data_IF_355645113492
#
_entry.id   IF_355645113492
#
_cell.length_a   1.000
_cell.length_b   1.000
_cell.length_c   1.000
_cell.angle_alpha   90.00
_cell.angle_beta   90.00
_cell.angle_gamma   90.00
#
_symmetry.space_group_name_H-M   'P 1'
#
loop_
_entity.id
_entity.type
_entity.pdbx_description
1 polymer ?
#
# COMPACT_ATOMS: atom_id res chain seq x y z
N UNK A 1 1.56 -25.63 -7.13
CA UNK A 1 1.84 -24.50 -7.15
C UNK A 1 1.66 -23.17 -7.91
N UNK A 2 0.90 -22.38 -8.10
CA UNK A 2 0.97 -21.36 -8.65
C UNK A 2 2.03 -20.55 -9.32
N UNK A 3 2.68 -20.84 -10.28
CA UNK A 3 4.16 -19.63 -11.12
C UNK A 3 4.25 -18.88 -10.47
N UNK A 4 3.38 -17.78 -10.53
CA UNK A 4 3.57 -16.45 -9.63
C UNK A 4 4.60 -16.26 -8.27
N UNK A 5 3.67 -17.52 -7.20
CA UNK A 5 4.38 -17.84 -6.31
C UNK A 5 5.82 -18.87 -6.14
N UNK A 6 5.91 -18.95 -6.71
CA UNK A 6 7.69 -19.54 -7.14
C UNK A 6 8.21 -18.84 -7.71
N UNK A 7 8.00 -17.43 -9.18
CA UNK A 7 8.50 -16.23 -9.10
C UNK A 7 8.82 -15.22 -8.07
N UNK A 8 7.52 -15.16 -7.24
CA UNK A 8 7.46 -14.02 -5.79
C UNK A 8 9.21 -14.30 -4.96
N UNK A 9 9.86 -15.84 -4.77
CA UNK A 9 10.80 -15.94 -4.07
C UNK A 9 11.76 -16.43 -4.64
N UNK A 10 11.69 -16.75 -5.92
CA UNK A 10 12.89 -16.70 -7.20
C UNK A 10 12.93 -15.89 -8.37
N UNK A 11 14.29 -14.24 -7.90
CA UNK A 11 14.64 -13.72 -8.84
C UNK A 11 14.59 -14.20 -10.34
N UNK A 12 16.09 -15.10 -10.26
CA UNK A 12 16.08 -16.01 -12.13
C UNK A 12 14.87 -16.39 -12.50
N UNK A 13 13.54 -16.95 -11.85
CA UNK A 13 12.63 -17.21 -12.13
C UNK A 13 11.59 -15.71 -13.08
N UNK A 14 11.66 -14.84 -12.35
CA UNK A 14 11.44 -13.55 -12.05
C UNK A 14 11.15 -13.01 -13.99
N UNK A 15 12.98 -12.95 -13.31
CA UNK A 15 13.62 -12.36 -14.35
C UNK A 15 13.37 -12.91 -16.02
N UNK A 16 13.71 -14.78 -15.95
CA UNK A 16 13.45 -15.08 -17.52
C UNK A 16 12.60 -15.19 -17.53
N UNK A 17 11.14 -15.62 -16.79
CA UNK A 17 9.92 -16.23 -16.86
C UNK A 17 8.64 -14.52 -17.33
N UNK A 18 8.82 -13.20 -16.99
CA UNK A 18 7.97 -12.66 -16.71
C UNK A 18 8.95 -11.45 -17.40
N UNK A 19 9.03 -11.29 -18.54
CA UNK A 19 9.38 -9.90 -18.63
C UNK A 19 8.57 -9.20 -18.93
N UNK A 20 8.77 -8.04 -18.53
CA UNK A 20 7.43 -6.66 -17.81
C UNK A 20 7.22 -6.05 -19.72
N UNK A 21 7.66 -5.74 -20.38
CA UNK A 21 8.17 -4.71 -21.18
C UNK A 21 7.30 -5.46 -22.72
N UNK A 22 7.41 -6.97 -22.21
CA UNK A 22 6.89 -8.05 -23.31
C UNK A 22 5.43 -7.89 -23.83
N UNK A 23 5.18 -7.92 -24.97
CA UNK A 23 3.20 -8.07 -25.62
C UNK A 23 2.43 -8.60 -25.14
N UNK A 24 3.26 -9.72 -24.54
CA UNK A 24 3.07 -11.14 -24.01
C UNK A 24 2.13 -10.44 -22.33
N UNK A 25 3.41 -10.32 -21.56
CA UNK A 25 3.11 -10.07 -20.52
C UNK A 25 2.19 -9.12 -19.74
N UNK A 26 1.95 -7.31 -20.93
CA UNK A 26 1.21 -6.85 -20.69
C UNK A 26 -0.32 -7.09 -21.47
N UNK A 27 -0.56 -7.79 -22.45
CA UNK A 27 -1.48 -8.77 -22.65
C UNK A 27 -2.28 -9.25 -21.58
N UNK A 28 -1.46 -10.33 -20.99
CA UNK A 28 -1.80 -10.81 -19.32
C UNK A 28 -2.33 -9.77 -18.61
N UNK A 29 -1.48 -8.80 -18.41
CA UNK A 29 -1.78 -7.70 -17.14
C UNK A 29 -3.06 -6.83 -17.48
N UNK A 30 -3.25 -6.42 -18.78
CA UNK A 30 -4.47 -6.05 -19.61
C UNK A 30 -5.51 -7.22 -18.95
N UNK A 31 -5.90 -8.80 -19.26
CA UNK A 31 -7.01 -9.31 -18.73
C UNK A 31 -6.98 -9.38 -17.61
N UNK A 32 -6.07 -9.61 -16.52
CA UNK A 32 -6.24 -9.38 -15.09
C UNK A 32 -6.91 -8.48 -14.81
N UNK A 33 -6.39 -7.58 -15.01
CA UNK A 33 -7.41 -5.90 -14.43
C UNK A 33 -8.74 -6.04 -15.12
N UNK A 34 -8.96 -6.48 -16.40
CA UNK A 34 -10.29 -6.87 -16.73
C UNK A 34 -11.05 -8.02 -16.20
N UNK A 35 -10.29 -8.79 -15.22
CA UNK A 35 -10.86 -9.44 -14.57
C UNK A 35 -11.12 -9.29 -12.73
N UNK A 36 -10.28 -8.36 -12.69
CA UNK A 36 -10.36 -7.01 -11.51
C UNK A 36 -11.36 -6.69 -11.23
N UNK A 37 -11.63 -5.75 -12.95
CA UNK A 37 -12.71 -4.55 -12.76
C UNK A 37 -14.31 -5.70 -12.97
N UNK A 38 -14.45 -6.48 -12.95
CA UNK A 38 -15.49 -7.78 -13.12
C UNK A 38 -15.99 -8.28 -12.10
N UNK A 39 -17.22 -7.73 -11.58
CA UNK A 39 -17.84 -8.14 -9.97
C UNK A 39 -18.23 -9.33 -10.11
N UNK A 40 -18.84 -10.02 -11.24
CA UNK A 40 -19.34 -11.28 -11.60
C UNK A 40 -18.83 -12.42 -11.72
N UNK A 41 -17.00 -12.69 -11.46
CA UNK A 41 -15.64 -13.45 -11.39
C UNK A 41 -15.50 -13.96 -9.97
N UNK A 42 -15.86 -15.62 -10.18
CA UNK A 42 -14.88 -16.04 -9.15
C UNK A 42 -13.26 -15.79 -8.99
N UNK A 43 -12.69 -14.90 -10.05
CA UNK A 43 -11.39 -15.07 -10.09
C UNK A 43 -10.60 -14.27 -9.62
N UNK A 44 -11.23 -12.86 -9.05
CA UNK A 44 -10.40 -11.82 -8.76
C UNK A 44 -9.22 -11.72 -7.55
N UNK A 45 -9.82 -12.61 -6.57
CA UNK A 45 -8.83 -13.17 -5.41
C UNK A 45 -7.42 -14.15 -6.18
N UNK A 46 -7.08 -14.86 -6.51
CA UNK A 46 -6.04 -15.40 -7.66
C UNK A 46 -5.80 -14.40 -8.20
N UNK A 47 -6.12 -13.51 -9.41
CA UNK A 47 -5.87 -12.76 -9.70
C UNK A 47 -4.92 -11.79 -9.34
N UNK A 48 -5.35 -11.31 -8.18
CA UNK A 48 -5.06 -10.18 -7.25
C UNK A 48 -3.99 -10.65 -6.45
N UNK A 49 -4.06 -12.03 -6.07
CA UNK A 49 -2.63 -12.59 -5.62
C UNK A 49 -1.64 -12.54 -6.78
N UNK A 50 -1.47 -13.10 -7.87
CA UNK A 50 -0.52 -13.08 -8.89
C UNK A 50 -0.50 -11.90 -9.21
N UNK A 51 -0.75 -10.61 -9.18
CA UNK A 51 -0.32 -9.17 -9.35
C UNK A 51 0.66 -9.41 -8.03
N UNK A 52 0.38 -9.72 -6.99
CA UNK A 52 1.04 -8.85 -5.54
C UNK A 52 2.19 -10.48 -5.93
N UNK A 53 2.23 -11.12 -6.12
CA UNK A 53 3.90 -12.52 -6.23
C UNK A 53 4.32 -11.80 -7.52
N UNK A 54 4.12 -10.71 -8.19
CA UNK A 54 4.95 -10.07 -9.44
C UNK A 54 5.06 -9.16 -9.10
N UNK A 55 5.05 -8.08 -8.05
CA UNK A 55 5.18 -7.07 -7.35
C UNK A 55 6.31 -6.85 -7.75
N UNK A 56 7.29 -7.34 -7.43
CA UNK A 56 8.70 -6.42 -8.54
C UNK A 56 9.16 -6.48 -9.66
N UNK A 57 8.50 -6.94 -10.30
CA UNK A 57 8.25 -7.30 -12.17
C UNK A 57 7.97 -5.78 -12.56
N UNK A 58 6.97 -5.19 -11.60
CA UNK A 58 6.69 -4.08 -12.75
C UNK A 58 7.64 -3.10 -12.19
N UNK A 59 8.15 -1.75 -13.22
CA UNK A 59 8.69 -0.95 -13.43
C UNK A 59 8.04 0.15 -12.84
N UNK A 60 9.00 1.27 -12.58
CA UNK A 60 8.33 2.66 -12.34
C UNK A 60 7.51 3.33 -12.63
N UNK A 61 7.57 2.79 -13.73
CA UNK A 61 6.61 3.44 -15.00
C UNK A 61 4.87 3.05 -15.52
N UNK A 62 5.06 1.51 -14.72
CA UNK A 62 4.20 0.92 -14.90
C UNK A 62 2.60 0.74 -13.48
N UNK A 63 2.52 1.71 -13.36
CA UNK A 63 1.90 2.17 -12.05
C UNK A 63 0.42 1.68 -12.54
N UNK A 64 -0.11 1.15 -13.65
CA UNK A 64 -0.89 0.97 -13.92
C UNK A 64 -2.09 -0.03 -13.65
N UNK A 65 -1.20 -0.95 -12.41
CA UNK A 65 -2.26 -2.40 -11.55
C UNK A 65 -2.41 -1.67 -10.20
N UNK A 66 -1.82 -0.48 -9.55
CA UNK A 66 -2.04 0.20 -8.72
C UNK A 66 -2.93 0.47 -8.43
N UNK A 67 -3.76 1.71 -9.47
CA UNK A 67 -5.00 2.47 -9.25
C UNK A 67 -6.33 1.37 -8.85
N UNK A 68 -6.03 0.08 -10.45
CA UNK A 68 -7.58 -0.98 -9.84
C UNK A 68 -7.39 -1.40 -8.70
N UNK A 69 -6.18 -2.05 -7.96
CA UNK A 69 -5.59 -2.51 -7.21
C UNK A 69 -6.49 -1.50 -5.53
N UNK A 70 -6.19 -0.43 -5.53
CA UNK A 70 -6.39 0.77 -4.56
C UNK A 70 -8.17 0.88 -4.46
N UNK A 71 -8.96 0.76 -6.08
CA UNK A 71 -10.10 1.03 -5.97
C UNK A 71 -10.56 -0.29 -5.05
N UNK A 72 -10.10 -1.69 -4.92
CA UNK A 72 -10.49 -2.59 -4.31
C UNK A 72 -10.59 -2.52 -2.95
N UNK A 73 -10.23 -2.12 -2.98
CA UNK A 73 -9.85 -1.52 -1.26
C UNK A 73 -11.08 -0.56 -0.29
N UNK A 74 -11.86 -0.05 -1.06
CA UNK A 74 -13.14 0.44 -0.98
C UNK A 74 -14.31 -0.13 -1.56
N UNK A 75 -14.24 -0.60 -2.82
CA UNK A 75 -15.39 -1.34 -3.23
C UNK A 75 -15.60 -2.89 -3.13
N UNK A 76 -14.38 -3.84 -2.76
CA UNK A 76 -14.63 -4.51 -2.74
C UNK A 76 -15.22 -5.38 -1.09
N UNK A 77 -15.56 -6.61 -1.63
CA UNK A 77 -16.02 -7.38 -0.37
C UNK A 77 -14.72 -7.84 0.58
N UNK A 78 -14.89 -8.24 2.00
CA UNK A 78 -14.22 -8.08 2.37
C UNK A 78 -12.57 -9.25 2.14
N UNK A 79 -12.95 -9.84 2.04
CA UNK A 79 -11.62 -10.92 1.29
C UNK A 79 -11.43 -10.41 -0.31
N UNK A 80 -11.62 -9.38 -0.55
CA UNK A 80 -11.17 -8.98 -1.96
C UNK A 80 -10.49 -7.69 -1.61
N UNK A 81 -11.20 -7.07 -0.55
CA UNK A 81 -10.09 -5.89 -0.01
C UNK A 81 -8.82 -6.07 0.87
N UNK A 82 -9.06 -7.56 1.58
CA UNK A 82 -7.93 -8.36 2.26
C UNK A 82 -6.46 -9.08 1.34
N UNK A 83 -7.84 -9.25 0.31
CA UNK A 83 -5.69 -9.48 -0.64
C UNK A 83 -5.46 -8.24 -1.68
N UNK A 84 -6.24 -7.48 -2.14
CA UNK A 84 -5.45 -5.91 -2.13
C UNK A 84 -4.47 -5.67 -1.82
N UNK A 85 -5.12 -5.45 -0.51
CA UNK A 85 -3.97 -4.75 0.94
C UNK A 85 -2.64 -5.59 0.63
N UNK A 86 -2.61 -6.64 0.62
CA UNK A 86 -1.81 -7.85 0.84
C UNK A 86 -0.95 -7.80 -0.56
N UNK A 87 -1.69 -7.70 -1.23
CA UNK A 87 -1.04 -7.63 -2.84
C UNK A 87 -0.32 -6.35 -3.18
N UNK A 88 -0.83 -5.18 -2.57
CA UNK A 88 -0.47 -3.76 -2.50
C UNK A 88 1.05 -3.58 -1.50
N UNK A 89 0.61 -4.32 -0.07
CA UNK A 89 2.05 -4.62 0.62
C UNK A 89 3.38 -5.27 0.15
N UNK A 90 3.40 -6.13 -1.09
CA UNK A 90 4.16 -6.32 -1.48
C UNK A 90 4.97 -5.44 -2.80
N UNK A 91 3.98 -4.49 -3.48
CA UNK A 91 4.46 -3.20 -3.95
C UNK A 91 5.57 -1.95 -3.03
N UNK A 92 4.78 -2.01 -1.82
CA UNK A 92 5.73 -1.34 -0.77
C UNK A 92 6.31 -2.10 0.32
N UNK A 93 6.66 -3.09 -0.07
CA UNK A 93 7.84 -4.11 1.21
C UNK A 93 8.74 -3.36 0.75
N UNK A 94 9.99 -3.94 1.68
CA UNK A 94 11.19 -3.56 2.18
C UNK A 94 12.12 -4.32 0.93
N UNK A 95 11.72 -5.06 0.34
CA UNK A 95 12.54 -6.45 -0.94
C UNK A 95 11.88 -5.51 -2.44
N UNK A 96 11.18 -4.10 -2.09
CA UNK A 96 11.08 -3.93 -3.86
C UNK A 96 11.35 -2.58 -3.85
N UNK A 97 12.60 -2.44 -4.79
CA UNK A 97 13.58 -1.12 -5.12
C UNK A 97 12.70 -0.27 -5.61
N UNK A 98 11.61 -0.17 -5.93
CA UNK A 98 10.69 0.96 -6.25
C UNK A 98 9.66 1.56 -5.31
N UNK A 99 9.53 0.85 -3.88
CA UNK A 99 8.45 1.11 -2.80
C UNK A 99 8.34 2.65 -2.57
N UNK A 100 8.62 3.24 -3.12
CA UNK A 100 8.99 4.79 -2.92
C UNK A 100 8.13 5.40 -4.00
N UNK A 101 8.29 4.96 -5.06
CA UNK A 101 7.49 5.53 -6.26
C UNK A 101 5.96 4.35 -6.29
N UNK A 102 6.16 3.62 -5.60
CA UNK A 102 4.62 2.59 -5.28
C UNK A 102 3.74 3.06 -4.34
N UNK A 103 4.69 3.60 -3.62
CA UNK A 103 3.81 4.30 -1.87
C UNK A 103 3.39 5.67 -2.22
N UNK A 104 3.73 6.69 -3.36
CA UNK A 104 3.28 7.55 -3.79
C UNK A 104 2.10 7.34 -4.74
N UNK A 105 2.57 6.37 -5.94
CA UNK A 105 1.33 5.52 -6.60
C UNK A 105 -0.03 5.32 -5.60
N UNK A 106 -0.01 4.67 -4.61
CA UNK A 106 -1.17 4.29 -3.83
C UNK A 106 -1.66 5.38 -3.54
N UNK A 107 -0.94 6.37 -2.69
CA UNK A 107 -1.69 7.14 -2.69
C UNK A 107 -2.25 8.29 -3.33
N UNK A 108 -1.86 8.32 -4.62
CA UNK A 108 -2.53 9.29 -5.50
C UNK A 108 -3.73 8.68 -5.96
N UNK A 109 -3.51 7.17 -5.88
CA UNK A 109 -4.63 6.18 -6.05
C UNK A 109 -6.04 6.59 -5.25
N UNK A 110 -5.70 7.36 -4.23
CA UNK A 110 -6.34 7.89 -2.83
C UNK A 110 -6.21 6.50 -1.61
N UNK A 111 -5.34 5.71 -1.73
CA UNK A 111 -5.37 4.66 -1.04
C UNK A 111 -5.06 4.95 0.44
N UNK A 112 -4.64 6.05 0.94
CA UNK A 112 -4.88 6.82 2.17
C UNK A 112 -5.93 6.55 2.92
N UNK A 113 -7.23 7.79 2.07
CA UNK A 113 -7.80 7.15 2.79
C UNK A 113 -8.83 6.11 2.99
N UNK A 114 -8.75 5.04 1.84
CA UNK A 114 -8.88 3.64 1.90
C UNK A 114 -9.10 2.98 2.81
N UNK A 115 -7.82 3.18 3.46
CA UNK A 115 -6.76 2.49 4.57
C UNK A 115 -7.14 2.78 5.66
N UNK A 116 -7.12 4.48 5.75
CA UNK A 116 -8.00 4.41 7.21
C UNK A 116 -9.29 4.06 7.26
N UNK A 117 -10.18 4.31 6.66
CA UNK A 117 -11.39 3.68 6.48
C UNK A 117 -11.16 1.94 7.13
N UNK A 118 -10.85 1.14 6.19
CA UNK A 118 -10.44 -0.22 6.59
C UNK A 118 -9.74 -0.65 8.02
N UNK A 119 -9.05 0.19 8.33
CA UNK A 119 -8.66 0.30 10.13
C UNK A 119 -9.65 0.25 10.73
N UNK A 120 -10.38 1.71 10.63
CA UNK A 120 -11.46 1.61 11.31
C UNK A 120 -12.57 0.67 11.53
N UNK A 121 -13.13 0.87 10.26
CA UNK A 121 -14.23 -0.12 9.73
C UNK A 121 -14.48 -1.55 9.38
N UNK A 122 -13.32 -2.04 8.99
CA UNK A 122 -13.14 -3.35 8.02
C UNK A 122 -13.21 -4.49 9.53
N UNK A 123 -13.41 -5.68 8.55
CA UNK A 123 -13.57 -6.83 9.54
C UNK A 123 -12.22 -7.02 9.68
N UNK A 124 -11.80 -8.16 11.03
CA UNK A 124 -10.43 -8.06 11.74
C UNK A 124 -9.84 -8.52 10.95
N UNK A 125 -9.90 -9.31 9.81
CA UNK A 125 -8.34 -9.59 9.26
C UNK A 125 -8.85 -9.05 8.23
N UNK A 126 -8.99 -8.10 7.31
CA UNK A 126 -9.30 -6.68 6.23
C UNK A 126 -8.32 -5.44 7.53
N UNK A 127 -8.79 -5.68 8.84
CA UNK A 127 -8.04 -4.54 9.21
C UNK A 127 -6.20 -4.38 9.59
N UNK A 128 -5.83 -5.69 9.57
CA UNK A 128 -4.42 -6.27 10.14
C UNK A 128 -3.75 -5.56 8.73
N UNK A 129 -4.39 -6.45 7.91
CA UNK A 129 -3.78 -6.06 6.87
C UNK A 129 -3.84 -4.82 5.66
N UNK A 130 -4.77 -3.81 6.04
CA UNK A 130 -4.88 -2.47 6.08
C UNK A 130 -3.74 -1.74 6.49
N UNK A 131 -3.79 -2.01 7.89
CA UNK A 131 -2.97 -1.73 8.67
C UNK A 131 -1.19 -1.53 8.47
N UNK A 132 -0.87 -3.12 8.35
CA UNK A 132 0.87 -3.08 7.61
C UNK A 132 0.95 -2.76 6.57
N UNK A 133 -0.15 -2.58 5.10
CA UNK A 133 -0.35 -1.78 4.16
C UNK A 133 0.30 -0.15 4.31
N UNK A 134 -0.98 0.58 5.43
CA UNK A 134 -0.52 1.68 5.62
C UNK A 134 0.91 2.21 6.24
N UNK A 135 1.20 1.38 7.23
CA UNK A 135 2.27 1.37 8.34
C UNK A 135 3.73 1.19 7.13
N UNK A 136 4.01 0.55 6.16
CA UNK A 136 4.91 0.36 5.11
C UNK A 136 4.83 2.20 4.36
N UNK A 137 3.48 2.42 3.56
CA UNK A 137 3.77 3.21 2.97
C UNK A 137 3.83 4.76 3.70
N UNK A 138 3.63 4.86 5.86
CA UNK A 138 3.62 6.28 6.03
C UNK A 138 5.39 5.91 6.50
N UNK A 139 5.85 4.57 6.24
CA UNK A 139 7.76 4.43 6.96
C UNK A 139 8.45 5.41 5.62
N UNK A 140 7.42 4.87 3.97
CA UNK A 140 8.42 5.38 2.90
C UNK A 140 7.95 7.03 2.54
N UNK A 141 7.31 7.40 2.99
CA UNK A 141 6.57 8.44 2.06
C UNK A 141 5.99 9.46 3.57
N UNK A 142 6.51 9.66 4.72
CA UNK A 142 5.83 10.25 5.95
C UNK A 142 5.84 11.79 5.41
N UNK A 143 6.52 12.29 4.43
CA UNK A 143 6.24 13.77 4.43
C UNK A 143 5.09 13.72 3.85
N UNK A 144 4.21 12.88 3.41
CA UNK A 144 3.15 13.35 2.31
C UNK A 144 2.01 13.75 3.14
N UNK A 145 1.80 14.82 2.17
CA UNK A 145 0.34 15.98 2.70
C UNK A 145 -1.04 15.05 3.16
N UNK A 146 -0.95 14.07 1.98
CA UNK A 146 -2.20 13.55 2.08
C UNK A 146 -2.30 12.45 3.04
N UNK A 147 -1.09 12.08 3.55
CA UNK A 147 -1.15 11.06 4.63
C UNK A 147 -1.65 11.91 6.39
N UNK A 148 -1.07 13.23 6.35
CA UNK A 148 -1.39 13.90 7.25
C UNK A 148 -2.61 14.68 7.43
N UNK A 149 -3.59 14.86 5.96
CA UNK A 149 -5.09 14.86 5.75
C UNK A 149 -5.67 13.97 6.13
N UNK A 150 -5.10 12.70 5.67
CA UNK A 150 -5.85 11.46 6.01
C UNK A 150 -5.83 10.91 7.69
N UNK A 151 -5.27 11.76 8.29
CA UNK A 151 -5.26 11.65 10.21
C UNK A 151 -4.19 10.30 10.21
N UNK A 152 -3.21 9.94 8.96
CA UNK A 152 -2.52 8.55 9.32
C UNK A 152 -1.65 8.69 10.78
N UNK A 153 -1.43 9.66 11.26
CA UNK A 153 -0.65 9.75 12.71
C UNK A 153 -1.20 9.38 13.42
N UNK A 154 -2.32 9.74 13.68
CA UNK A 154 -3.63 9.35 14.64
C UNK A 154 -4.04 7.85 14.62
N UNK A 155 -4.15 7.12 13.53
CA UNK A 155 -4.58 6.11 12.95
C UNK A 155 -3.25 5.20 13.64
N UNK A 156 -1.96 5.72 13.36
CA UNK A 156 -1.03 4.70 13.56
C UNK A 156 -0.75 4.90 15.78
N UNK A 157 -0.94 5.67 16.22
CA UNK A 157 -0.92 5.89 17.48
C UNK A 157 -2.12 5.24 18.82
N UNK A 158 -3.38 4.63 17.68
CA UNK A 158 -4.27 4.37 17.97
C UNK A 158 -4.25 2.96 17.77
N UNK A 159 -3.58 2.11 16.99
CA UNK A 159 -3.34 0.82 16.53
C UNK A 159 -2.25 0.03 17.53
N UNK A 160 -1.17 1.61 17.71
CA UNK A 160 0.00 0.54 18.17
C UNK A 160 -0.49 0.04 19.91
N UNK A 161 -1.45 0.54 20.17
CA UNK A 161 -2.51 0.50 21.90
C UNK A 161 -3.40 -1.35 21.37
N UNK A 162 -3.84 -1.41 20.29
CA UNK A 162 -4.66 -2.48 20.36
C UNK A 162 -4.14 -3.79 20.51
N UNK A 163 -4.55 -5.02 21.28
CA UNK A 163 -3.95 -5.99 22.06
C UNK A 163 -3.54 -6.84 20.55
N UNK A 164 -4.51 -6.77 19.44
CA UNK A 164 -3.99 -7.58 18.28
C UNK A 164 -2.91 -7.34 17.70
N UNK A 165 -2.48 -6.14 18.31
CA UNK A 165 -1.06 -5.18 17.30
C UNK A 165 0.16 -5.75 18.29
N UNK A 166 -0.16 -5.46 19.37
CA UNK A 166 0.98 -5.39 20.49
C UNK A 166 1.62 -7.27 20.62
N UNK A 167 0.88 -7.83 20.33
CA UNK A 167 1.06 -9.30 19.88
C UNK A 167 1.98 -10.05 18.91
N UNK A 168 1.91 -8.97 18.40
CA UNK A 168 3.08 -9.45 17.07
C UNK A 168 3.91 -8.38 16.77
N UNK A 169 5.26 -8.63 17.35
CA UNK A 169 6.38 -8.26 17.37
C UNK A 169 6.85 -7.39 15.95
N UNK A 170 6.36 -8.05 15.47
CA UNK A 170 6.74 -7.60 13.59
C UNK A 170 6.38 -6.51 13.42
N UNK A 171 4.12 -6.52 13.29
CA UNK A 171 3.47 -5.41 13.32
C UNK A 171 3.98 -4.77 14.35
N UNK A 172 4.14 -4.84 15.02
CA UNK A 172 4.63 -3.56 16.39
C UNK A 172 5.62 -2.71 15.70
N UNK A 173 6.85 -3.28 15.71
CA UNK A 173 8.18 -2.89 15.50
C UNK A 173 7.91 -1.66 14.11
N UNK A 174 7.42 -2.27 13.24
CA UNK A 174 6.36 -1.45 12.06
C UNK A 174 6.05 -0.20 12.12
N UNK A 175 5.04 -0.19 12.90
CA UNK A 175 4.24 0.81 13.55
C UNK A 175 4.80 1.72 14.22
N UNK A 176 5.69 1.27 14.91
CA UNK A 176 6.61 2.09 15.82
C UNK A 176 7.29 3.08 15.08
N UNK A 177 8.65 2.46 13.89
CA UNK A 177 9.27 3.00 13.19
C UNK A 177 8.61 4.02 12.65
N UNK A 178 7.24 3.48 11.64
CA UNK A 178 6.16 4.33 10.84
C UNK A 178 5.91 5.84 11.45
N UNK A 179 5.57 5.41 12.77
CA UNK A 179 4.90 6.57 13.61
C UNK A 179 6.02 7.58 13.57
N UNK A 180 7.35 7.12 14.45
CA UNK A 180 8.61 8.20 14.84
C UNK A 180 8.80 8.90 13.45
N UNK A 181 9.03 8.26 12.22
CA UNK A 181 9.38 8.95 11.18
C UNK A 181 7.84 9.95 10.50
N UNK A 182 6.50 9.69 11.03
CA UNK A 182 5.61 10.69 10.47
C UNK A 182 5.48 11.62 11.90
N UNK A 183 5.93 11.93 12.81
CA UNK A 183 5.77 12.63 13.98
C UNK A 183 6.76 14.21 13.57
N UNK A 184 8.01 13.04 12.98
CA UNK A 184 9.07 14.18 12.45
C UNK A 184 8.99 14.88 11.69
N UNK A 185 8.34 14.72 10.51
CA UNK A 185 8.25 15.48 9.42
C UNK A 185 6.84 16.34 9.88
N UNK A 186 5.71 15.66 10.59
CA UNK A 186 4.81 16.70 10.51
C UNK A 186 4.89 17.59 12.02
N UNK A 187 5.91 17.39 13.08
CA UNK A 187 6.49 18.35 13.52
C UNK A 187 7.50 19.51 12.99
N UNK A 188 8.30 19.48 12.03
CA UNK A 188 8.65 20.30 10.92
C UNK A 188 7.71 21.06 10.13
N UNK A 189 6.92 20.88 9.37
CA UNK A 189 6.15 21.12 9.14
C UNK A 189 5.26 22.70 9.49
N UNK A 190 4.50 21.59 10.86
CA UNK A 190 3.89 23.04 11.90
C UNK A 190 5.19 24.15 12.34
N UNK A 191 6.14 23.81 12.48
CA UNK A 191 7.38 24.90 12.93
C UNK A 191 7.35 25.51 11.43
N UNK A 192 7.62 25.10 10.79
CA UNK A 192 7.75 26.13 9.22
C UNK A 192 6.00 27.07 8.64
N UNK A 193 4.73 26.59 9.28
CA UNK A 193 3.82 27.57 8.96
C UNK A 193 3.41 28.67 9.90
N UNK A 194 4.12 28.26 11.46
CA UNK A 194 4.00 29.27 12.26
C UNK A 194 4.94 30.48 11.99
N UNK A 195 5.99 29.63 11.33
CA UNK A 195 6.80 31.15 11.03
C UNK A 195 6.82 31.75 9.92
N UNK A 196 6.07 31.65 9.00
CA UNK A 196 5.53 32.43 7.79
C UNK A 196 4.08 32.88 8.69
N UNK A 197 3.38 32.46 9.88
CA UNK A 197 2.67 33.25 9.55
C UNK A 197 2.93 34.31 10.79
N UNK A 198 3.77 34.20 11.55
CA UNK A 198 4.48 35.35 12.39
C UNK A 198 4.96 36.02 11.31
N UNK A 199 5.58 36.16 10.29
CA UNK A 199 5.86 37.37 9.39
C UNK A 199 4.94 38.00 8.62
N UNK A 200 4.01 37.10 8.06
CA UNK A 200 2.92 37.82 7.43
C UNK A 200 1.90 38.82 8.89
N UNK A 201 1.83 38.56 10.04
CA UNK A 201 1.41 39.52 10.98
C UNK A 201 2.13 40.58 11.50
N UNK A 202 3.38 40.96 10.89
CA UNK A 202 4.27 41.91 11.36
C UNK A 202 4.44 42.76 10.37
N UNK A 203 4.00 42.63 9.33
CA UNK A 203 4.08 43.54 7.51
C UNK A 203 2.50 44.45 7.81
#
# INVERSE_FOLDING_TARGET
KEITAVAEKDAELRRSAFKPNSPACKAIVDQVLKIIEKEDTKLPIPCIKAIGNLARTFGATDTRIIGPLVRLLDEGRPEVSREAAISLTKFVSTENYLRFDHSKAIISAGGAKHLVQLVYFGEQTVKISALVLLSYIALYVPDSEELARAGVLGVLEWASKQPNVTQDENIEALLQESKGWLELYQSRGSIQEDSKKNINRNS
#
